data_IF_014780959003
#
_entry.id   IF_014780959003
#
_cell.length_a   1.000
_cell.length_b   1.000
_cell.length_c   1.000
_cell.angle_alpha   90.00
_cell.angle_beta   90.00
_cell.angle_gamma   90.00
#
_symmetry.space_group_name_H-M   'P 1'
#
loop_
_entity.id
_entity.type
_entity.pdbx_description
1 polymer ?
#
# COMPACT_ATOMS: atom_id res chain seq x y z
N UNK A 1 -41.68 -52.27 -4.27
CA UNK A 1 -40.42 -51.96 -4.74
C UNK A 1 -40.36 -50.88 -4.12
N UNK A 2 -41.28 -49.49 -3.40
CA UNK A 2 -41.12 -48.65 -3.06
C UNK A 2 -40.38 -48.19 -1.72
N UNK A 3 -40.09 -49.19 -1.04
CA UNK A 3 -39.15 -49.36 0.28
C UNK A 3 -37.20 -49.16 0.07
N UNK A 4 -37.16 -49.47 -1.21
CA UNK A 4 -35.31 -49.65 -1.22
C UNK A 4 -34.82 -48.34 -1.82
N UNK A 5 -35.61 -47.50 -2.26
CA UNK A 5 -35.14 -46.27 -3.00
C UNK A 5 -34.84 -45.01 -2.23
N UNK A 6 -35.70 -44.89 -1.18
CA UNK A 6 -35.70 -44.05 -0.21
C UNK A 6 -34.53 -44.10 0.88
N UNK A 7 -34.21 -45.12 1.49
CA UNK A 7 -32.89 -44.73 2.06
C UNK A 7 -31.73 -44.99 1.22
N UNK A 8 -31.26 -44.90 0.06
CA UNK A 8 -30.57 -45.16 -0.78
C UNK A 8 -30.16 -43.42 -1.31
N UNK A 9 -31.50 -42.69 -1.33
CA UNK A 9 -31.02 -41.15 -1.99
C UNK A 9 -31.19 -40.41 -0.18
N UNK A 10 -31.49 -40.62 0.63
CA UNK A 10 -30.62 -39.70 1.88
C UNK A 10 -29.63 -40.48 2.00
N UNK A 11 -29.37 -41.50 1.87
CA UNK A 11 -27.73 -42.08 2.39
C UNK A 11 -26.72 -41.28 1.22
N UNK A 12 -27.43 -41.24 -0.04
CA UNK A 12 -26.59 -40.05 -0.81
C UNK A 12 -26.48 -38.71 -0.58
N UNK A 13 -27.70 -38.45 -0.18
CA UNK A 13 -27.84 -36.65 0.22
C UNK A 13 -27.04 -36.93 1.48
N UNK A 14 -27.02 -37.71 2.17
CA UNK A 14 -26.32 -37.09 3.65
C UNK A 14 -25.13 -37.26 3.40
N UNK A 15 -24.07 -38.08 2.52
CA UNK A 15 -22.70 -37.99 2.37
C UNK A 15 -22.30 -36.53 1.64
N UNK A 16 -23.42 -35.95 0.70
CA UNK A 16 -22.85 -34.53 0.02
C UNK A 16 -22.79 -33.19 0.75
N UNK A 17 -21.52 -33.31 1.65
CA UNK A 17 -21.56 -32.02 2.29
C UNK A 17 -20.81 -31.35 1.06
N UNK A 18 -21.73 -30.26 1.20
CA UNK A 18 -21.58 -29.12 -0.17
C UNK A 18 -20.17 -28.24 0.15
N UNK A 19 -19.93 -28.07 1.76
CA UNK A 19 -18.96 -27.51 2.31
C UNK A 19 -18.08 -28.77 2.92
N UNK A 20 -16.91 -28.31 2.77
CA UNK A 20 -15.86 -29.12 3.54
C UNK A 20 -15.81 -28.43 5.03
N UNK A 21 -16.33 -29.18 5.96
CA UNK A 21 -16.10 -29.07 7.45
C UNK A 21 -14.66 -29.26 7.61
N UNK A 22 -13.62 -29.07 7.37
CA UNK A 22 -12.39 -29.32 8.50
C UNK A 22 -11.51 -27.97 8.18
N UNK A 23 -10.34 -27.65 9.16
CA UNK A 23 -9.64 -26.76 9.17
C UNK A 23 -8.82 -26.77 7.99
N UNK A 24 -9.58 -26.41 6.69
CA UNK A 24 -8.88 -26.31 5.26
C UNK A 24 -7.88 -25.24 5.46
N UNK A 25 -6.87 -25.27 5.19
CA UNK A 25 -5.69 -24.24 5.29
C UNK A 25 -6.25 -23.05 4.62
N UNK A 26 -6.40 -21.69 5.21
CA UNK A 26 -6.84 -20.69 3.79
C UNK A 26 -5.64 -20.48 3.00
N UNK A 27 -6.19 -20.60 1.93
CA UNK A 27 -5.28 -19.99 0.99
C UNK A 27 -4.96 -18.62 0.95
N UNK A 28 -4.12 -17.83 0.90
CA UNK A 28 -3.76 -16.60 0.82
C UNK A 28 -4.90 -15.91 0.20
N UNK A 29 -5.29 -14.66 1.14
CA UNK A 29 -6.49 -14.08 1.14
C UNK A 29 -6.70 -13.62 -0.74
N UNK A 30 -7.45 -13.64 -1.17
CA UNK A 30 -7.63 -13.13 -3.05
C UNK A 30 -7.36 -11.75 -2.58
N UNK A 31 -6.78 -11.55 -3.28
CA UNK A 31 -6.36 -10.22 -4.17
C UNK A 31 -7.18 -9.16 -4.18
N UNK A 32 -7.54 -7.89 -3.52
CA UNK A 32 -8.28 -7.23 -4.10
C UNK A 32 -8.35 -6.64 -5.68
N UNK A 33 -9.65 -6.71 -6.26
CA UNK A 33 -9.35 -6.48 -8.11
C UNK A 33 -9.32 -4.68 -7.92
N UNK A 34 -9.40 -4.29 -7.07
CA UNK A 34 -9.26 -2.70 -6.87
C UNK A 34 -8.36 -1.96 -5.74
N UNK A 35 -7.14 -2.26 -5.50
CA UNK A 35 -6.56 -1.81 -4.22
C UNK A 35 -6.12 -0.01 -4.21
N UNK A 36 -6.22 0.68 -3.20
CA UNK A 36 -5.56 1.95 -3.04
C UNK A 36 -4.51 2.13 -2.40
N UNK A 37 -3.57 2.55 -2.18
CA UNK A 37 -2.83 3.78 -1.69
C UNK A 37 -1.46 5.20 -1.85
N UNK A 38 -0.98 5.21 -1.45
CA UNK A 38 -1.01 6.63 -1.17
C UNK A 38 0.55 6.23 -2.17
N UNK A 39 0.95 7.49 -2.75
CA UNK A 39 2.37 7.86 -3.73
C UNK A 39 2.95 8.95 -3.10
N UNK A 40 4.33 8.90 -2.96
CA UNK A 40 4.97 10.63 -3.07
C UNK A 40 5.15 11.04 -4.63
N UNK A 41 5.25 12.24 -4.70
CA UNK A 41 5.59 13.24 -5.83
C UNK A 41 6.76 13.47 -5.60
N UNK A 42 7.99 12.75 -6.69
CA UNK A 42 9.59 13.55 -6.08
C UNK A 42 10.34 13.95 -6.91
N UNK A 43 9.77 14.41 -8.25
CA UNK A 43 10.16 15.02 -8.91
C UNK A 43 8.91 15.90 -10.38
N UNK A 44 9.14 17.05 -10.92
CA UNK A 44 8.00 17.73 -11.01
C UNK A 44 7.55 16.75 -13.29
N UNK A 45 8.41 16.02 -13.17
CA UNK A 45 8.37 15.33 -14.54
C UNK A 45 7.31 14.28 -14.47
N UNK A 46 6.60 14.07 -12.96
CA UNK A 46 5.75 13.05 -12.96
C UNK A 46 6.05 12.37 -12.20
N UNK A 47 7.37 11.77 -11.95
CA UNK A 47 7.97 10.86 -11.22
C UNK A 47 7.49 10.76 -9.96
N UNK A 48 7.11 9.59 -9.36
CA UNK A 48 6.34 9.12 -8.22
C UNK A 48 6.88 7.88 -7.43
N UNK A 49 7.03 7.80 -6.14
CA UNK A 49 7.80 6.63 -5.61
C UNK A 49 6.64 6.13 -4.56
N UNK A 50 6.25 4.84 -4.34
CA UNK A 50 5.07 4.18 -3.64
C UNK A 50 5.80 2.84 -3.25
N UNK A 51 5.07 2.48 -2.74
CA UNK A 51 5.03 0.60 -1.97
C UNK A 51 5.21 -0.26 -3.32
N UNK A 52 5.71 -1.19 -3.49
CA UNK A 52 6.16 -2.37 -4.71
C UNK A 52 4.95 -3.49 -4.06
N UNK A 53 4.41 -3.62 -3.33
CA UNK A 53 3.53 -4.51 -2.85
C UNK A 53 2.01 -3.66 -3.56
N UNK A 54 1.51 -2.63 -2.84
CA UNK A 54 0.59 -2.03 -3.37
C UNK A 54 0.40 -1.76 -5.05
N UNK A 55 1.63 -2.11 -6.13
CA UNK A 55 1.16 -2.12 -7.48
C UNK A 55 1.47 -3.74 -8.15
N UNK A 56 1.89 -4.74 -7.07
CA UNK A 56 2.16 -5.96 -7.38
C UNK A 56 1.03 -6.47 -8.11
N UNK A 57 1.43 -6.82 -9.29
CA UNK A 57 -0.01 -8.06 -10.49
C UNK A 57 -0.98 -7.11 -11.08
N UNK A 58 -0.65 -5.16 -11.18
CA UNK A 58 -1.50 -3.98 -11.75
C UNK A 58 -1.71 -4.49 -12.93
N UNK A 59 -2.43 -4.98 -13.64
CA UNK A 59 -2.70 -4.54 -15.04
C UNK A 59 -2.79 -2.88 -15.57
N UNK A 60 -3.91 -2.03 -14.86
CA UNK A 60 -3.14 -0.96 -14.66
C UNK A 60 -3.05 0.26 -13.45
N UNK A 61 -2.34 0.82 -13.55
CA UNK A 61 -2.31 1.97 -12.21
C UNK A 61 -2.67 3.00 -13.10
N UNK A 62 -3.57 4.04 -11.91
CA UNK A 62 -4.01 5.14 -12.27
C UNK A 62 -3.41 5.85 -11.11
N UNK A 63 -3.18 7.61 -11.07
CA UNK A 63 -3.38 8.45 -10.22
C UNK A 63 -3.99 9.00 -10.07
N UNK A 64 -5.29 9.19 -9.04
CA UNK A 64 -6.17 10.11 -8.79
C UNK A 64 -5.87 11.58 -9.23
N UNK A 65 -6.91 11.66 -10.70
CA UNK A 65 -6.93 13.57 -10.61
C UNK A 65 -5.92 13.62 -11.76
N UNK A 66 -4.65 12.61 -12.54
CA UNK A 66 -4.01 13.05 -13.28
C UNK A 66 -3.59 11.97 -14.23
N UNK A 67 -4.53 10.59 -13.90
CA UNK A 67 -4.55 9.51 -15.48
C UNK A 67 -3.52 8.73 -15.14
N UNK A 68 -3.55 7.74 -16.17
CA UNK A 68 -2.49 6.48 -16.11
C UNK A 68 -1.19 7.01 -15.19
N UNK A 69 -0.59 5.97 -14.66
CA UNK A 69 0.94 6.32 -14.71
C UNK A 69 1.42 4.65 -14.88
N UNK A 70 2.72 5.06 -15.22
CA UNK A 70 3.81 3.77 -15.91
C UNK A 70 4.49 3.39 -14.55
N UNK A 71 4.60 2.14 -14.45
CA UNK A 71 5.73 1.07 -13.88
C UNK A 71 7.21 1.47 -14.28
N UNK A 72 8.36 2.61 -13.71
CA UNK A 72 9.18 2.44 -14.40
C UNK A 72 10.79 1.53 -13.79
N UNK A 73 10.48 1.46 -12.43
CA UNK A 73 11.08 0.68 -11.83
C UNK A 73 10.68 0.52 -10.53
N UNK A 74 11.46 -1.30 -10.25
CA UNK A 74 11.05 -1.75 -8.79
C UNK A 74 12.32 -2.03 -7.98
N UNK A 75 12.45 -2.08 -6.40
CA UNK A 75 12.99 -2.56 -5.92
C UNK A 75 12.96 -3.49 -5.26
N UNK A 76 12.85 -4.86 -5.16
CA UNK A 76 11.92 -6.28 -4.43
C UNK A 76 12.83 -6.51 -2.67
N UNK A 77 14.16 -6.06 -2.85
CA UNK A 77 14.81 -5.96 -1.58
C UNK A 77 14.56 -4.92 -0.17
N UNK A 78 13.57 -3.35 -1.17
CA UNK A 78 13.46 -2.58 -0.29
C UNK A 78 11.64 -2.51 -0.53
N UNK A 79 10.84 -2.96 -1.22
CA UNK A 79 9.57 -2.99 -1.73
C UNK A 79 8.91 -1.84 -1.74
N UNK A 80 10.19 -1.12 -2.98
CA UNK A 80 9.82 -0.04 -3.56
C UNK A 80 9.66 -0.11 -5.19
N UNK A 81 8.68 0.77 -5.48
CA UNK A 81 8.39 1.14 -6.87
C UNK A 81 8.63 2.76 -7.51
N UNK A 82 8.94 2.86 -8.54
CA UNK A 82 9.11 4.09 -9.36
C UNK A 82 7.54 4.32 -10.38
N UNK A 83 7.30 5.33 -10.31
CA UNK A 83 5.94 5.75 -11.16
C UNK A 83 6.39 6.69 -11.81
N UNK A 84 5.56 6.68 -13.17
CA UNK A 84 6.12 8.09 -13.75
C UNK A 84 4.43 8.59 -14.58
N UNK A 85 3.91 9.81 -14.25
CA UNK A 85 2.98 10.32 -15.17
C UNK A 85 3.28 11.21 -16.02
N UNK A 86 3.27 11.17 -17.62
CA UNK A 86 3.62 11.79 -18.43
C UNK A 86 2.63 13.30 -18.63
N UNK A 87 2.86 14.07 -19.22
CA UNK A 87 2.66 15.23 -19.17
C UNK A 87 1.59 16.12 -18.35
N UNK A 88 1.79 15.45 -16.80
CA UNK A 88 1.17 15.67 -15.42
C UNK A 88 1.07 16.98 -14.84
N UNK A 89 0.51 18.22 -14.72
CA UNK A 89 1.15 19.34 -14.28
C UNK A 89 0.59 20.02 -12.94
N UNK A 90 1.10 20.82 -12.30
CA UNK A 90 0.80 21.23 -10.64
C UNK A 90 1.16 20.17 -9.56
N UNK A 91 1.87 19.13 -10.16
CA UNK A 91 2.58 18.31 -9.23
C UNK A 91 3.60 19.12 -8.28
N UNK A 92 3.54 18.94 -7.02
CA UNK A 92 4.36 19.33 -5.56
C UNK A 92 5.63 18.60 -5.32
N UNK A 93 6.62 18.55 -5.77
CA UNK A 93 7.85 17.32 -5.38
C UNK A 93 7.77 17.50 -3.77
N UNK A 94 7.69 16.72 -3.06
CA UNK A 94 8.50 16.46 -1.80
C UNK A 94 9.85 16.96 -1.47
N UNK A 95 10.24 17.63 -0.69
CA UNK A 95 11.86 17.84 -0.21
C UNK A 95 11.89 16.42 0.40
N UNK A 96 13.03 15.62 -0.74
CA UNK A 96 13.53 14.68 0.16
C UNK A 96 14.66 14.44 0.73
N UNK A 97 15.40 15.71 1.27
CA UNK A 97 16.63 16.56 1.73
C UNK A 97 16.26 15.74 3.42
N UNK A 98 17.16 15.62 3.86
CA UNK A 98 17.29 15.14 4.94
C UNK A 98 17.36 13.58 5.50
N UNK A 99 16.99 13.57 6.87
CA UNK A 99 17.50 11.70 7.32
C UNK A 99 17.09 11.90 9.15
N UNK A 100 16.33 10.90 9.16
CA UNK A 100 15.46 11.12 10.98
C UNK A 100 16.50 9.99 11.80
N UNK A 101 16.77 10.22 12.43
CA UNK A 101 17.21 9.68 13.95
C UNK A 101 15.84 9.50 14.94
N UNK A 102 14.80 10.30 14.32
CA UNK A 102 13.99 10.23 15.44
C UNK A 102 12.59 9.33 15.71
N UNK A 103 12.29 8.95 17.16
CA UNK A 103 11.18 7.83 17.00
C UNK A 103 10.28 8.29 16.49
N UNK A 104 9.67 9.58 16.72
CA UNK A 104 7.99 10.01 16.49
C UNK A 104 8.19 10.50 15.14
N UNK A 105 7.20 10.34 14.77
CA UNK A 105 6.76 10.83 13.04
C UNK A 105 5.38 11.03 12.57
N UNK A 106 5.17 11.88 11.52
CA UNK A 106 4.09 11.82 11.08
C UNK A 106 3.82 10.99 9.74
N UNK A 107 3.31 10.44 9.86
CA UNK A 107 3.03 9.58 8.74
C UNK A 107 1.75 10.17 7.30
N UNK A 108 1.57 11.11 6.56
CA UNK A 108 0.65 11.51 5.46
C UNK A 108 0.46 10.60 4.42
N UNK A 109 -0.60 10.46 4.41
CA UNK A 109 -1.43 9.40 3.19
C UNK A 109 -2.84 9.74 2.99
N UNK A 110 -3.09 9.16 1.94
CA UNK A 110 -4.37 8.63 1.72
C UNK A 110 -5.12 7.41 2.44
N UNK A 111 -6.08 7.51 3.10
CA UNK A 111 -7.06 6.44 2.95
C UNK A 111 -7.87 5.90 1.89
N UNK A 112 -7.95 4.71 2.58
CA UNK A 112 -8.25 3.90 1.37
C UNK A 112 -10.12 4.42 1.53
N UNK A 113 -10.77 4.71 0.23
CA UNK A 113 -11.86 5.51 0.12
C UNK A 113 -12.98 4.25 0.21
N UNK A 114 -12.77 3.09 0.25
CA UNK A 114 -13.71 1.89 -0.03
C UNK A 114 -13.63 1.55 2.08
N UNK A 115 -12.80 2.15 3.07
CA UNK A 115 -12.17 1.41 4.58
C UNK A 115 -13.29 2.69 5.05
N UNK A 116 -12.57 4.12 4.70
CA UNK A 116 -12.69 4.68 5.98
C UNK A 116 -13.32 6.18 5.58
N UNK A 117 -13.69 6.05 3.93
CA UNK A 117 -14.53 7.38 3.03
C UNK A 117 -13.71 8.46 2.83
N UNK A 118 -13.10 9.29 2.07
CA UNK A 118 -12.75 10.70 1.94
C UNK A 118 -11.36 10.28 0.89
N UNK A 119 -11.13 11.46 0.22
CA UNK A 119 -9.88 11.63 -0.72
C UNK A 119 -9.22 12.35 -0.57
N UNK A 120 -8.95 12.85 0.53
CA UNK A 120 -8.07 13.87 1.33
C UNK A 120 -6.93 13.76 1.78
N UNK A 121 -5.45 13.78 1.59
CA UNK A 121 -4.52 13.63 2.45
C UNK A 121 -4.78 13.86 3.50
N UNK A 122 -4.40 12.97 4.84
CA UNK A 122 -4.10 13.33 6.21
C UNK A 122 -3.15 12.64 7.08
N UNK A 123 -2.90 12.95 8.33
CA UNK A 123 -1.72 12.78 8.93
C UNK A 123 -2.11 12.35 10.00
N UNK A 124 -1.59 10.97 10.57
CA UNK A 124 -0.92 10.42 11.66
C UNK A 124 0.04 10.42 11.75
N UNK A 125 0.07 10.36 13.64
CA UNK A 125 1.38 9.99 14.19
C UNK A 125 1.96 8.12 14.35
N UNK A 126 3.17 7.91 14.62
CA UNK A 126 3.40 6.97 14.87
C UNK A 126 5.12 6.99 15.46
N UNK A 127 5.08 6.00 16.05
CA UNK A 127 6.73 5.90 16.63
C UNK A 127 7.66 5.03 16.34
N UNK A 128 8.61 4.99 15.82
CA UNK A 128 9.33 4.15 15.43
C UNK A 128 10.42 3.41 16.21
N UNK A 129 9.97 1.73 16.01
CA UNK A 129 10.27 0.64 16.51
C UNK A 129 11.45 0.04 16.12
N UNK A 130 12.77 -0.27 15.80
CA UNK A 130 13.45 -0.32 14.20
C UNK A 130 12.93 -0.10 13.30
N UNK A 131 12.50 -1.11 12.58
CA UNK A 131 11.66 -0.25 10.92
C UNK A 131 10.04 -0.36 11.45
N UNK A 132 10.00 -0.59 12.45
CA UNK A 132 7.89 -1.15 12.67
C UNK A 132 7.52 0.57 12.95
N UNK A 133 6.55 0.45 12.21
CA UNK A 133 5.23 2.24 13.13
C UNK A 133 4.40 1.77 13.60
N UNK A 134 4.54 2.21 15.39
CA UNK A 134 3.81 1.96 16.09
C UNK A 134 2.86 3.13 16.24
N UNK A 135 1.37 3.28 16.30
CA UNK A 135 0.00 2.16 15.97
C UNK A 135 0.54 2.11 13.76
N UNK A 136 0.30 0.82 13.99
CA UNK A 136 0.01 0.92 12.54
C UNK A 136 -0.73 1.75 11.82
N UNK A 137 -0.82 2.72 10.59
CA UNK A 137 -1.64 3.69 9.89
C UNK A 137 -2.93 2.59 9.63
N UNK A 138 -3.57 3.18 8.54
CA UNK A 138 -4.56 2.84 7.92
C UNK A 138 -4.84 2.27 6.54
N UNK A 139 -5.59 1.47 6.33
CA UNK A 139 -5.40 0.80 4.95
C UNK A 139 -5.30 2.05 3.50
N UNK A 140 -4.71 2.20 2.85
CA UNK A 140 -4.17 3.44 1.96
C UNK A 140 -2.98 3.98 2.20
N UNK A 141 -2.67 4.17 3.59
CA UNK A 141 -1.15 4.77 3.41
C UNK A 141 -0.51 3.38 3.14
N UNK A 142 -0.32 2.42 2.39
CA UNK A 142 0.89 1.93 1.76
C UNK A 142 1.88 2.71 0.99
N UNK A 143 2.97 3.46 0.70
CA UNK A 143 3.42 4.55 0.01
C UNK A 143 3.32 6.10 0.80
N UNK A 144 2.93 5.83 1.71
CA UNK A 144 2.88 7.28 2.23
C UNK A 144 3.72 7.85 3.39
N UNK A 145 4.32 9.31 2.82
CA UNK A 145 5.04 9.66 3.25
C UNK A 145 5.34 9.71 4.92
N UNK A 146 6.48 9.62 5.63
CA UNK A 146 7.07 9.98 6.95
C UNK A 146 7.75 11.44 6.96
N UNK A 147 7.24 11.81 8.14
CA UNK A 147 8.08 13.34 8.46
C UNK A 147 8.27 13.33 9.41
N UNK A 148 9.55 13.37 10.19
CA UNK A 148 9.94 13.99 11.19
C UNK A 148 9.45 15.13 12.29
N UNK A 149 9.69 15.42 13.37
CA UNK A 149 9.00 16.43 13.78
C UNK A 149 9.80 17.62 13.52
N UNK A 150 10.87 17.94 12.68
CA UNK A 150 11.75 18.88 12.21
C UNK A 150 10.61 19.28 10.75
N UNK A 151 9.91 18.30 10.11
CA UNK A 151 9.14 18.48 8.65
C UNK A 151 10.69 17.63 7.59
N UNK A 152 11.28 17.05 8.19
CA UNK A 152 12.34 16.78 7.31
C UNK A 152 11.55 14.87 7.17
N UNK A 153 12.32 14.92 5.59
CA UNK A 153 11.55 13.64 5.19
C UNK A 153 12.50 12.24 5.69
N UNK A 154 11.54 11.58 6.17
CA UNK A 154 12.04 10.11 7.12
C UNK A 154 12.01 8.67 6.67
N UNK A 155 11.43 8.71 5.52
CA UNK A 155 10.99 7.87 4.71
C UNK A 155 9.44 7.45 4.48
N UNK A 156 9.22 6.17 3.65
CA UNK A 156 8.05 6.05 3.02
C UNK A 156 7.62 4.93 3.94
N UNK A 157 6.34 4.53 3.74
CA UNK A 157 5.66 3.62 4.78
C UNK A 157 5.30 2.53 3.88
N UNK A 158 5.41 1.31 4.38
CA UNK A 158 5.21 0.48 4.08
C UNK A 158 3.91 -0.40 5.04
N UNK A 159 2.69 -1.08 4.47
CA UNK A 159 1.57 -2.02 4.69
C UNK A 159 2.03 -3.21 4.69
N UNK A 160 2.12 -3.95 5.63
CA UNK A 160 2.71 -5.83 5.67
C UNK A 160 0.85 -6.12 6.34
N UNK A 161 0.73 -6.94 5.22
CA UNK A 161 -0.35 -7.96 5.25
C UNK A 161 -0.17 -9.07 6.57
N UNK A 162 -1.04 -8.60 7.21
CA UNK A 162 -0.69 -9.64 8.78
C UNK A 162 -1.31 -11.39 8.13
N UNK A 163 -0.36 -12.38 7.82
CA UNK A 163 -0.28 -13.94 7.49
C UNK A 163 -1.57 -14.24 8.83
N UNK A 164 -2.68 -14.32 9.14
CA UNK A 164 -3.38 -14.84 10.44
C UNK A 164 -4.03 -16.14 9.51
N UNK A 165 -3.94 -17.24 9.97
CA UNK A 165 -4.29 -18.19 9.76
C UNK A 165 -5.94 -19.04 10.84
N UNK A 166 -6.96 -18.31 10.04
CA UNK A 166 -8.45 -18.57 10.72
C UNK A 166 -9.12 -17.33 10.48
N UNK A 167 -10.63 -17.75 10.84
CA UNK A 167 -11.91 -16.77 10.38
C UNK A 167 -11.24 -15.29 10.70
N UNK A 168 -10.90 -14.54 9.74
CA UNK A 168 -10.52 -12.96 10.11
C UNK A 168 -11.49 -11.96 10.22
N UNK A 169 -12.00 -11.53 11.58
CA UNK A 169 -12.18 -10.31 11.92
C UNK A 169 -10.71 -9.45 12.41
N UNK A 170 -10.90 -8.90 11.01
CA UNK A 170 -9.49 -7.46 10.55
C UNK A 170 -8.34 -7.30 11.81
N UNK A 171 -7.72 -8.22 11.17
CA UNK A 171 -5.91 -8.30 11.68
C UNK A 171 -5.43 -6.74 11.47
N UNK A 172 -4.93 -6.37 12.61
CA UNK A 172 -4.21 -5.25 12.88
C UNK A 172 -3.60 -5.44 11.70
N UNK A 173 -3.28 -4.45 11.02
CA UNK A 173 -2.20 -4.22 9.79
C UNK A 173 -0.56 -3.96 10.63
N UNK A 174 0.67 -4.54 9.92
CA UNK A 174 1.74 -4.47 10.65
C UNK A 174 2.25 -3.03 9.27
N UNK A 175 3.26 -2.34 9.88
CA UNK A 175 3.43 -1.01 9.34
C UNK A 175 5.33 -1.45 9.50
N UNK A 176 5.74 -0.96 8.36
CA UNK A 176 7.37 -0.51 8.48
C UNK A 176 7.93 0.49 8.08
N UNK A 177 8.69 1.00 8.30
CA UNK A 177 9.03 2.01 7.52
C UNK A 177 10.54 1.87 6.98
N UNK A 178 10.52 2.22 5.36
CA UNK A 178 12.07 2.33 4.31
C UNK A 178 12.63 3.53 4.83
N UNK A 179 13.69 3.81 5.61
CA UNK A 179 14.66 4.69 5.39
C UNK A 179 14.31 6.00 4.41
N UNK A 180 14.62 6.73 4.82
CA UNK A 180 14.74 8.20 3.37
C UNK A 180 16.04 7.73 2.63
N UNK A 181 17.07 7.41 3.21
CA UNK A 181 18.70 7.13 2.37
C UNK A 181 18.07 5.80 1.11
N UNK A 182 17.23 5.43 1.55
CA UNK A 182 17.24 4.00 0.75
C UNK A 182 16.17 4.62 -0.10
N UNK A 183 15.36 5.51 0.16
CA UNK A 183 14.40 6.03 -1.19
C UNK A 183 15.25 6.72 -2.07
N UNK A 184 16.29 7.56 -1.22
CA UNK A 184 17.29 8.31 -1.82
C UNK A 184 18.50 7.40 -2.93
N UNK A 185 18.80 6.55 -2.33
CA UNK A 185 19.41 5.64 -3.21
C UNK A 185 18.62 5.00 -4.73
N UNK A 186 17.59 4.47 -4.03
CA UNK A 186 16.91 4.07 -5.44
C UNK A 186 16.38 4.73 -6.13
N UNK A 187 16.09 6.24 -5.78
CA UNK A 187 15.37 7.05 -6.85
C UNK A 187 17.21 7.76 -7.89
N UNK A 188 17.66 7.71 -6.79
CA UNK A 188 20.01 7.89 -7.71
C UNK A 188 19.85 6.51 -8.45
N UNK A 189 19.55 5.41 -7.96
CA UNK A 189 20.11 4.49 -9.57
C UNK A 189 18.60 4.18 -10.19
N UNK A 190 18.16 4.59 -10.34
CA UNK A 190 16.98 5.12 -11.72
C UNK A 190 17.08 6.40 -12.06
N UNK A 191 18.08 7.06 -12.08
CA UNK A 191 18.43 8.27 -12.21
C UNK A 191 16.99 9.60 -12.55
N UNK A 192 16.76 9.22 -11.10
CA UNK A 192 15.68 10.59 -10.95
C UNK A 192 16.27 11.61 -10.25
N UNK A 193 16.76 12.71 -10.32
CA UNK A 193 16.92 13.89 -9.71
C UNK A 193 15.49 14.22 -8.96
N UNK A 194 15.34 14.05 -7.06
CA UNK A 194 14.70 14.45 -6.69
C UNK A 194 14.79 15.95 -6.27
N UNK A 195 13.50 16.85 -7.25
CA UNK A 195 13.44 18.12 -7.59
C UNK A 195 12.35 18.75 -5.98
N UNK A 196 12.29 18.09 -5.63
CA UNK A 196 11.07 18.65 -4.59
C UNK A 196 11.73 19.55 -3.27
N UNK A 197 11.10 20.95 -3.65
CA UNK A 197 11.31 21.97 -2.57
C UNK A 197 9.94 21.44 -1.62
N UNK A 198 9.00 20.92 -1.48
CA UNK A 198 7.87 21.36 -0.94
C UNK A 198 8.10 20.76 0.74
N UNK A 199 7.63 21.15 1.59
CA UNK A 199 7.75 20.66 3.05
C UNK A 199 6.38 20.28 3.42
N UNK A 200 5.22 20.77 2.38
CA UNK A 200 3.99 20.58 2.57
C UNK A 200 3.68 18.65 2.18
N UNK A 201 4.34 17.73 3.06
CA UNK A 201 3.74 16.16 3.10
C UNK A 201 2.26 15.89 2.24
N UNK A 202 1.29 16.85 2.68
CA UNK A 202 -0.36 16.63 2.33
C UNK A 202 -0.29 17.25 0.81
N UNK A 203 0.20 18.38 -0.04
CA UNK A 203 0.17 19.00 -1.02
C UNK A 203 1.48 17.69 -2.28
N UNK A 204 1.96 16.88 -1.53
CA UNK A 204 2.92 15.99 -2.26
C UNK A 204 2.85 14.65 -2.65
N UNK A 205 1.67 13.89 -1.66
CA UNK A 205 1.01 12.72 -1.81
C UNK A 205 0.18 12.69 -3.08
N UNK A 206 -0.45 11.84 -3.70
CA UNK A 206 -1.08 11.21 -4.23
C UNK A 206 -1.77 9.78 -4.19
N UNK A 207 -3.41 9.66 -4.62
CA UNK A 207 -3.57 8.32 -4.31
C UNK A 207 -3.11 7.46 -5.64
N UNK A 208 -3.14 6.48 -5.56
CA UNK A 208 -2.62 5.61 -6.29
C UNK A 208 -3.25 4.59 -6.07
N UNK A 209 -4.20 3.99 -7.52
CA UNK A 209 -4.89 2.98 -7.62
C UNK A 209 -4.69 1.94 -8.76
N UNK A 210 -4.65 0.77 -7.65
CA UNK A 210 -4.23 -0.61 -8.66
C UNK A 210 -5.41 -1.00 -9.14
N UNK A 211 -5.24 -1.75 -10.73
CA UNK A 211 -6.46 -2.45 -10.82
C UNK A 211 -5.94 -3.56 -10.95
N UNK A 212 -6.14 -4.83 -11.05
CA UNK A 212 -5.68 -6.42 -10.90
C UNK A 212 -7.23 -7.17 -12.33
N UNK A 213 -7.09 -8.09 -12.81
CA UNK A 213 -7.82 -9.27 -13.09
C UNK A 213 -8.16 -9.48 -12.15
#
# INVERSE_FOLDING_TARGET
MENTVEPVVIAMSSAFTPFPTGPQAAGPPPRKTVEYGTGIVVAEDGSIVTDRQLIDACVTIAIAGFGNADRIAEDRERDLALLRIYGARGLKPLNLAGGSGKTTIDLTGIADPQSQGGNAASTVKASVNGSDLVPAPAVGFSGAAAMDSDGKFAGLTQLKPVLVAGPTNATPSQAALVPADAVRDFLKANAVTASGTSTDAKASVVRVICVRK
#
